data_IF_732481063501
#
_entry.id   IF_732481063501
#
_cell.length_a   1.000
_cell.length_b   1.000
_cell.length_c   1.000
_cell.angle_alpha   90.00
_cell.angle_beta   90.00
_cell.angle_gamma   90.00
#
_symmetry.space_group_name_H-M   'P 1'
#
loop_
_entity.id
_entity.type
_entity.pdbx_description
1 polymer ?
#
# COMPACT_ATOMS: atom_id res chain seq x y z
N UNK A 1 2.77 -10.79 25.34
CA UNK A 1 1.80 -10.06 24.73
C UNK A 1 2.09 -8.77 24.23
N UNK A 2 2.74 -8.79 23.16
CA UNK A 2 3.41 -7.49 22.19
C UNK A 2 2.53 -6.49 21.45
N UNK A 3 1.86 -5.67 21.88
CA UNK A 3 1.29 -4.82 21.86
C UNK A 3 1.71 -3.72 21.39
N UNK A 4 2.60 -3.69 19.65
CA UNK A 4 3.62 -2.33 19.56
C UNK A 4 3.63 -1.84 18.00
N UNK A 5 3.16 -3.43 17.39
CA UNK A 5 2.35 -3.31 16.17
C UNK A 5 2.05 -2.35 15.54
N UNK A 6 1.02 -1.48 16.48
CA UNK A 6 -0.04 -0.31 16.25
C UNK A 6 0.98 0.93 15.67
N UNK A 7 1.82 1.04 16.54
CA UNK A 7 2.53 2.16 16.80
C UNK A 7 3.26 2.99 15.28
N UNK A 8 3.97 2.61 14.95
CA UNK A 8 4.51 2.51 13.84
C UNK A 8 3.43 3.20 12.67
N UNK A 9 2.61 1.85 12.76
CA UNK A 9 1.71 1.87 11.11
C UNK A 9 1.11 3.26 11.46
N UNK A 10 0.47 3.32 12.90
CA UNK A 10 -0.48 4.92 13.21
C UNK A 10 0.31 5.67 12.66
N UNK A 11 1.34 6.10 13.20
CA UNK A 11 2.54 7.04 13.25
C UNK A 11 2.57 7.61 11.17
N UNK A 12 2.99 6.34 10.54
CA UNK A 12 2.98 6.85 9.30
C UNK A 12 1.82 6.90 8.87
N UNK A 13 0.64 6.13 8.61
CA UNK A 13 -0.75 6.35 8.34
C UNK A 13 -1.11 7.63 8.55
N UNK A 14 -1.07 8.37 10.02
CA UNK A 14 -1.16 9.99 10.36
C UNK A 14 -0.70 10.58 9.75
N UNK A 15 0.97 10.73 9.22
CA UNK A 15 1.58 11.43 8.47
C UNK A 15 1.16 11.37 6.96
N UNK A 16 1.03 10.39 6.21
CA UNK A 16 0.15 10.16 5.07
C UNK A 16 -1.10 10.81 4.68
N UNK A 17 -1.56 10.70 6.12
CA UNK A 17 -3.40 11.99 6.09
C UNK A 17 -3.07 13.11 6.27
N UNK A 18 -2.12 13.40 6.94
CA UNK A 18 -1.52 14.76 6.96
C UNK A 18 -1.04 15.58 5.46
N UNK A 19 -0.31 14.66 4.71
CA UNK A 19 -0.12 14.94 3.50
C UNK A 19 -0.85 15.31 2.04
N UNK A 20 -2.18 14.51 2.49
CA UNK A 20 -2.70 13.86 0.69
C UNK A 20 -3.87 15.46 1.01
N UNK A 21 -3.20 16.75 0.00
CA UNK A 21 -5.13 17.24 0.13
C UNK A 21 -4.92 16.91 -1.70
N UNK A 22 -4.45 15.98 -2.55
CA UNK A 22 -4.67 15.61 -3.35
C UNK A 22 -5.71 14.34 -3.74
N UNK A 23 -6.98 14.96 -4.66
CA UNK A 23 -7.60 13.58 -4.40
C UNK A 23 -7.64 12.90 -5.78
N UNK A 24 -6.57 12.77 -6.51
CA UNK A 24 -5.95 11.39 -7.07
C UNK A 24 -4.79 10.72 -6.55
N UNK A 25 -4.57 11.01 -5.63
CA UNK A 25 -2.89 10.67 -4.93
C UNK A 25 -3.64 9.31 -4.38
N UNK A 26 -2.85 7.92 -4.47
CA UNK A 26 -3.10 6.71 -3.61
C UNK A 26 -1.66 6.37 -2.88
N UNK A 27 -1.98 6.31 -2.29
CA UNK A 27 -0.94 5.69 -1.12
C UNK A 27 -1.59 4.46 -0.44
N UNK A 28 -0.78 3.27 -0.39
CA UNK A 28 -0.31 1.74 -0.22
C UNK A 28 0.55 1.55 0.78
N UNK A 29 0.20 0.84 1.70
CA UNK A 29 1.22 0.47 2.95
C UNK A 29 1.33 -0.81 3.11
N UNK A 30 1.77 -1.44 3.05
CA UNK A 30 2.41 -2.95 3.07
C UNK A 30 3.21 -3.38 4.38
N UNK A 31 2.81 -3.52 5.18
CA UNK A 31 3.51 -4.15 6.89
C UNK A 31 4.06 -5.66 6.84
N UNK A 32 5.68 -5.31 6.59
CA UNK A 32 5.66 -6.85 6.93
C UNK A 32 6.52 -6.90 7.92
N UNK A 33 6.57 -8.00 8.62
CA UNK A 33 7.44 -8.70 9.96
C UNK A 33 8.13 -10.23 9.55
N UNK A 34 8.26 -10.74 8.72
CA UNK A 34 8.65 -11.58 7.99
C UNK A 34 9.72 -11.36 7.16
N UNK A 35 9.31 -10.22 6.01
CA UNK A 35 10.26 -9.85 5.07
C UNK A 35 11.16 -8.95 5.36
N UNK A 36 12.80 -9.90 5.61
CA UNK A 36 13.79 -9.46 6.37
C UNK A 36 14.32 -8.75 4.98
N UNK A 37 14.44 -6.97 4.29
CA UNK A 37 14.67 -6.23 3.43
C UNK A 37 14.48 -6.78 1.98
N UNK A 38 13.48 -8.03 1.64
CA UNK A 38 14.01 -9.03 0.26
C UNK A 38 12.68 -8.28 -0.82
N UNK A 39 12.23 -7.63 -0.51
CA UNK A 39 11.45 -7.04 -1.74
C UNK A 39 12.08 -5.74 -2.51
N UNK A 40 12.55 -6.07 -3.54
CA UNK A 40 12.58 -5.12 -4.43
C UNK A 40 11.98 -4.54 -4.61
N UNK A 41 12.15 -2.94 -4.40
CA UNK A 41 11.91 -2.08 -5.34
C UNK A 41 10.75 -2.30 -6.57
N UNK A 42 11.82 -2.61 -7.48
CA UNK A 42 11.49 -2.76 -8.85
C UNK A 42 10.87 -3.66 -9.16
N UNK A 43 10.62 -4.96 -8.81
CA UNK A 43 9.56 -6.01 -8.74
C UNK A 43 8.41 -6.16 -8.27
N UNK A 44 8.56 -5.17 -6.73
CA UNK A 44 6.92 -4.20 -6.59
C UNK A 44 6.40 -3.54 -7.25
N UNK A 45 7.21 -2.50 -8.28
CA UNK A 45 6.66 -1.63 -9.21
C UNK A 45 5.90 -2.75 -10.38
N UNK A 46 6.96 -3.95 -10.75
CA UNK A 46 6.36 -4.74 -11.98
C UNK A 46 4.77 -5.14 -11.71
N UNK A 47 5.06 -5.66 -10.41
CA UNK A 47 3.88 -6.50 -10.12
C UNK A 47 2.70 -5.50 -10.25
N UNK A 48 2.66 -4.54 -9.96
CA UNK A 48 1.82 -3.33 -9.87
C UNK A 48 0.98 -3.12 -10.89
N UNK A 49 1.99 -2.93 -12.60
CA UNK A 49 1.67 -2.56 -13.56
C UNK A 49 1.29 -4.10 -14.35
N UNK A 50 1.88 -5.03 -14.10
CA UNK A 50 1.64 -6.47 -14.15
C UNK A 50 -0.46 -6.35 -13.78
N UNK A 51 -0.26 -6.50 -12.95
CA UNK A 51 -1.87 -6.47 -12.48
C UNK A 51 -2.90 -5.87 -12.86
N UNK A 52 -2.39 -4.24 -13.29
CA UNK A 52 -3.06 -3.09 -13.97
C UNK A 52 -3.18 -3.53 -15.74
N UNK A 53 -2.14 -4.39 -16.37
CA UNK A 53 -2.42 -4.47 -17.16
C UNK A 53 -3.53 -6.06 -17.09
N UNK A 54 -3.15 -7.26 -16.58
CA UNK A 54 -4.13 -8.05 -16.91
C UNK A 54 -5.86 -7.63 -16.21
N UNK A 55 -5.76 -7.08 -15.66
CA UNK A 55 -7.64 -6.48 -14.83
C UNK A 55 -8.06 -5.92 -16.17
N UNK A 56 -7.41 -5.31 -17.08
CA UNK A 56 -7.63 -4.50 -17.78
C UNK A 56 -8.36 -3.44 -17.56
N UNK A 57 -7.55 -2.30 -16.82
CA UNK A 57 -8.21 -1.51 -15.99
C UNK A 57 -7.28 0.03 -17.04
N UNK A 58 -8.27 0.38 -17.67
CA UNK A 58 -7.45 2.16 -18.35
C UNK A 58 -7.77 2.81 -17.71
N UNK A 59 -6.43 2.81 -16.44
CA UNK A 59 -6.20 4.02 -15.75
C UNK A 59 -5.00 4.40 -15.68
N UNK A 60 -4.80 5.95 -16.18
CA UNK A 60 -3.61 6.63 -15.84
C UNK A 60 -2.79 6.54 -15.30
N UNK A 61 -2.02 5.66 -14.41
CA UNK A 61 -1.60 6.18 -13.46
C UNK A 61 0.02 6.58 -13.75
N UNK A 62 0.00 7.39 -12.83
CA UNK A 62 1.47 8.99 -12.81
C UNK A 62 1.76 8.87 -11.89
N UNK A 63 3.40 8.99 -12.37
CA UNK A 63 4.13 8.87 -11.04
C UNK A 63 3.98 7.63 -9.79
N UNK A 64 3.72 6.62 -10.44
CA UNK A 64 4.55 5.28 -9.44
C UNK A 64 5.63 5.39 -8.81
N UNK A 65 5.67 5.37 -7.60
CA UNK A 65 6.81 5.37 -6.87
C UNK A 65 6.83 4.42 -5.88
N UNK A 66 7.66 4.02 -4.68
CA UNK A 66 7.74 2.60 -4.13
C UNK A 66 8.76 3.27 -3.02
N UNK A 67 8.56 3.37 -2.22
CA UNK A 67 10.16 3.28 -0.72
C UNK A 67 10.07 2.58 0.47
N UNK A 68 10.81 2.32 1.08
CA UNK A 68 10.98 1.21 1.93
C UNK A 68 11.29 2.31 3.22
N UNK A 69 10.43 2.39 4.06
CA UNK A 69 10.84 2.80 5.82
C UNK A 69 11.17 1.43 6.66
N UNK A 70 12.41 1.60 7.51
CA UNK A 70 12.38 0.32 8.32
C UNK A 70 12.48 1.25 9.86
N UNK A 71 11.27 0.95 10.22
CA UNK A 71 11.25 0.71 11.74
C UNK A 71 12.33 0.45 12.28
N UNK A 72 12.65 0.73 13.53
CA UNK A 72 12.95 0.56 14.89
C UNK A 72 13.23 -0.71 15.63
N UNK A 73 12.11 -1.76 15.41
CA UNK A 73 12.17 -2.89 15.25
C UNK A 73 12.34 -4.08 13.88
N UNK A 74 13.08 -3.90 12.71
CA UNK A 74 13.14 -4.59 11.55
C UNK A 74 11.74 -4.55 10.84
N UNK A 75 10.87 -3.94 10.94
CA UNK A 75 9.19 -3.98 10.25
C UNK A 75 9.58 -3.20 9.14
N UNK A 76 9.46 -3.73 8.28
CA UNK A 76 9.66 -2.92 7.03
C UNK A 76 8.25 -2.70 6.77
N UNK A 77 8.24 -1.39 6.25
CA UNK A 77 7.27 -0.60 5.68
C UNK A 77 7.07 -0.36 4.32
N UNK A 78 6.59 -1.10 2.98
CA UNK A 78 6.49 -0.25 1.76
C UNK A 78 5.63 0.67 1.58
N UNK A 79 6.43 1.76 1.09
CA UNK A 79 5.00 2.84 1.03
C UNK A 79 5.11 3.14 -0.57
N UNK A 80 4.14 2.90 -1.45
CA UNK A 80 3.87 2.84 -2.90
C UNK A 80 2.90 3.71 -2.99
N UNK A 81 3.00 4.94 -3.79
CA UNK A 81 2.30 6.18 -3.95
C UNK A 81 1.96 6.25 -5.48
N UNK A 82 1.44 6.41 -6.14
CA UNK A 82 0.66 6.79 -7.06
C UNK A 82 -0.34 7.72 -7.71
N UNK A 83 -0.49 8.40 -8.52
CA UNK A 83 -2.31 9.26 -9.04
C UNK A 83 -2.59 8.17 -9.88
N UNK A 84 -3.95 8.59 -9.49
CA UNK A 84 -4.86 8.12 -10.62
C UNK A 84 -5.90 8.93 -11.00
N UNK A 85 -6.30 8.47 -12.40
CA UNK A 85 -7.63 9.52 -12.76
C UNK A 85 -9.04 9.00 -12.54
N UNK A 86 -8.78 8.03 -12.14
CA UNK A 86 -10.27 7.81 -11.31
C UNK A 86 -11.00 8.16 -10.33
N UNK A 87 -12.12 7.69 -10.48
CA UNK A 87 -13.40 8.87 -9.00
C UNK A 87 -13.96 8.26 -8.95
N UNK A 88 -14.52 8.00 -7.74
CA UNK A 88 -15.56 7.17 -7.38
C UNK A 88 -15.50 5.66 -6.62
N UNK A 89 -16.35 4.78 -6.18
CA UNK A 89 -16.73 3.66 -5.71
C UNK A 89 -15.76 2.88 -6.13
N UNK A 90 -15.68 2.70 -7.71
CA UNK A 90 -14.92 1.81 -8.29
C UNK A 90 -13.23 2.00 -8.08
N UNK A 91 -12.87 3.56 -8.03
CA UNK A 91 -11.72 3.25 -7.64
C UNK A 91 -11.16 3.07 -6.44
N UNK A 92 -11.76 2.91 -5.26
CA UNK A 92 -11.99 3.03 -3.97
C UNK A 92 -11.53 0.98 -3.88
N UNK A 93 -12.26 0.55 -4.23
CA UNK A 93 -12.11 -1.22 -5.07
C UNK A 93 -11.49 -1.35 -5.80
N UNK A 94 -10.82 -0.83 -6.58
CA UNK A 94 -9.45 -0.88 -7.44
C UNK A 94 -8.45 -1.51 -6.57
N UNK A 95 -8.26 0.01 -5.93
CA UNK A 95 -6.76 -0.10 -4.83
C UNK A 95 -7.05 -0.96 -4.26
N UNK A 96 -7.91 -1.23 -3.24
CA UNK A 96 -8.31 -2.42 -2.69
C UNK A 96 -8.22 -3.42 -2.87
N UNK A 97 -8.80 -3.84 -3.87
CA UNK A 97 -8.03 -5.21 -4.21
C UNK A 97 -6.63 -5.26 -5.02
N UNK A 98 -5.90 -4.31 -5.49
CA UNK A 98 -4.48 -3.99 -5.56
C UNK A 98 -3.87 -4.09 -4.27
N UNK A 99 -4.31 -3.59 -3.18
CA UNK A 99 -3.45 -3.72 -1.85
C UNK A 99 -3.81 -5.38 -1.20
N UNK A 100 -4.75 -5.93 -1.78
CA UNK A 100 -4.98 -7.35 -1.20
C UNK A 100 -4.05 -8.07 -1.66
N UNK A 101 -4.13 -7.35 -3.06
CA UNK A 101 -3.48 -8.69 -3.91
C UNK A 101 -1.99 -8.34 -3.84
N UNK A 102 -1.19 -7.20 -3.36
CA UNK A 102 0.18 -7.14 -3.36
C UNK A 102 0.43 -7.91 -1.51
N UNK A 103 -0.47 -7.53 -0.90
CA UNK A 103 -0.63 -8.05 0.70
C UNK A 103 -0.60 -9.53 1.07
N UNK A 104 -1.52 -10.66 -0.32
CA UNK A 104 -1.16 -11.65 -0.64
C UNK A 104 0.24 -12.18 -0.72
N UNK A 105 1.02 -11.78 -1.96
CA UNK A 105 1.93 -12.13 -2.78
C UNK A 105 3.44 -11.80 -2.03
N UNK A 106 2.69 -10.78 -0.73
CA UNK A 106 4.08 -10.46 -0.12
C UNK A 106 3.91 -11.29 1.27
N UNK A 107 3.09 -11.54 2.11
CA UNK A 107 2.55 -12.48 3.03
C UNK A 107 2.52 -11.02 4.22
N UNK A 108 2.29 -10.01 3.79
CA UNK A 108 2.22 -9.21 4.62
C UNK A 108 1.26 -8.89 5.58
N UNK A 109 1.57 -9.13 6.78
CA UNK A 109 0.85 -9.19 8.35
C UNK A 109 -0.48 -8.06 8.68
N UNK A 110 -0.24 -6.87 7.61
CA UNK A 110 -1.08 -5.99 7.95
C UNK A 110 -1.30 -4.83 6.37
N UNK A 111 -1.62 -4.74 5.95
CA UNK A 111 -1.73 -3.63 4.98
C UNK A 111 -3.08 -2.45 5.43
N UNK A 112 -2.40 -1.46 4.80
CA UNK A 112 -3.98 -0.16 4.70
C UNK A 112 -3.59 0.25 2.84
N UNK A 113 -4.31 1.40 2.72
CA UNK A 113 -4.20 2.38 1.81
C UNK A 113 -5.06 3.25 2.04
N UNK A 114 -4.41 4.40 1.62
CA UNK A 114 -4.87 6.03 1.56
C UNK A 114 -5.35 6.69 0.46
N UNK A 115 -6.87 6.68 0.10
CA UNK A 115 -7.50 7.53 -1.07
C UNK A 115 -8.18 8.33 -0.77
N UNK A 116 -8.61 9.57 -1.32
CA UNK A 116 -8.75 10.82 -0.66
C UNK A 116 -8.69 11.05 0.58
N UNK A 117 -9.96 11.48 1.42
CA UNK A 117 -9.90 11.55 2.89
C UNK A 117 -10.22 10.21 3.18
N UNK A 118 -10.03 8.81 2.87
CA UNK A 118 -10.67 8.21 3.10
C UNK A 118 -8.85 6.71 3.79
N UNK A 119 -9.05 6.30 4.83
CA UNK A 119 -7.82 5.24 4.99
C UNK A 119 -8.80 3.98 5.10
N UNK A 120 -8.22 3.09 4.67
CA UNK A 120 -8.55 1.81 5.01
C UNK A 120 -7.73 0.91 5.47
N UNK A 121 -7.90 -0.02 6.29
CA UNK A 121 -6.86 -0.87 6.67
C UNK A 121 -7.14 -2.30 6.52
N UNK A 122 -6.43 -3.44 5.96
CA UNK A 122 -6.62 -4.29 5.54
C UNK A 122 -5.63 -5.57 6.44
N UNK A 123 -6.76 -6.33 7.07
CA UNK A 123 -6.10 -7.79 7.80
C UNK A 123 -6.17 -8.77 6.94
N UNK A 124 -4.86 -9.37 6.86
CA UNK A 124 -4.96 -10.58 5.70
C UNK A 124 -4.56 -11.82 6.41
N UNK A 125 -5.38 -12.89 6.18
CA UNK A 125 -4.98 -13.92 7.21
C UNK A 125 -3.99 -15.04 6.27
N UNK A 126 -2.99 -15.73 6.61
CA UNK A 126 -2.28 -16.49 5.88
C UNK A 126 -3.09 -17.96 6.51
N UNK A 127 -3.08 -19.01 6.01
CA UNK A 127 -3.13 -19.81 6.12
C UNK A 127 -2.36 -21.07 5.81
#
# INVERSE_FOLDING_TARGET
MKIFKDGIFADIVSHANLLSQNKSLVEIFLLSSSLGSNIPLVQLNNDIREYFCENKIDWKIKNLSSTVNIGAEKTHCYIIKFNTNANGNVADDLIYKLACYLGLKYKCVQCAYHYRDKERKISLHYD
#
